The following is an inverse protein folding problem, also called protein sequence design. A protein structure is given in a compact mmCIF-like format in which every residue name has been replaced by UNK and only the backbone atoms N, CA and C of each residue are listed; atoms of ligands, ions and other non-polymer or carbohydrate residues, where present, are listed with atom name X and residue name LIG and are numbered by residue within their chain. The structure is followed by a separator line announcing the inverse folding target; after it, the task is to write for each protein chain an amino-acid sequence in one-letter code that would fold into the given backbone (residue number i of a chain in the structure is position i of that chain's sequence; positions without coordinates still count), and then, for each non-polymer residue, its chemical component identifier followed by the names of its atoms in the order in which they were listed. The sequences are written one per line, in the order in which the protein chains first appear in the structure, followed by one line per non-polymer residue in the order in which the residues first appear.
data_IF_795896898231
#
_entry.id   IF_795896898231
#
_cell.length_a   1.000
_cell.length_b   1.000
_cell.length_c   1.000
_cell.angle_alpha   90.00
_cell.angle_beta   90.00
_cell.angle_gamma   90.00
#
_symmetry.space_group_name_H-M   'P 1'
#
loop_
_entity.id
_entity.type
_entity.pdbx_description
1 polymer ?
#
# COMPACT_ATOMS: atom_id res chain seq x y z
N UNK A 1 7.61 -21.94 3.45
CA UNK A 1 7.43 -21.38 4.61
C UNK A 1 5.72 -21.93 4.25
N UNK A 2 5.26 -23.14 5.08
CA UNK A 2 4.17 -23.22 4.47
C UNK A 2 2.32 -22.48 5.39
N UNK A 3 1.41 -22.72 4.64
CA UNK A 3 0.09 -21.96 5.11
C UNK A 3 -0.37 -22.16 6.63
N UNK A 4 -0.27 -23.54 7.00
CA UNK A 4 -0.41 -23.67 8.10
C UNK A 4 0.94 -23.49 9.44
N UNK A 5 1.85 -22.74 9.36
CA UNK A 5 2.46 -22.35 9.83
C UNK A 5 2.08 -20.91 9.82
N UNK A 6 2.22 -20.15 8.94
CA UNK A 6 1.94 -19.25 8.59
C UNK A 6 0.63 -18.52 9.84
N UNK A 7 -1.12 -19.51 9.42
CA UNK A 7 -1.87 -19.54 10.41
C UNK A 7 -1.37 -19.73 12.46
N UNK A 8 -0.91 -20.21 12.30
CA UNK A 8 -0.40 -20.76 13.86
C UNK A 8 0.35 -19.38 14.72
N UNK A 9 1.47 -18.97 13.95
CA UNK A 9 1.88 -17.93 14.10
C UNK A 9 1.09 -16.20 14.12
N UNK A 10 0.08 -15.95 13.15
CA UNK A 10 -0.67 -15.13 13.25
C UNK A 10 -1.56 -15.41 15.06
N UNK A 11 -2.14 -16.62 15.26
CA UNK A 11 -2.63 -16.66 16.14
C UNK A 11 -2.06 -16.75 17.26
N UNK A 12 -0.47 -17.27 17.29
CA UNK A 12 -0.04 -16.89 18.60
C UNK A 12 0.36 -15.21 19.10
N UNK A 13 0.50 -14.48 17.64
CA UNK A 13 0.54 -12.96 17.80
C UNK A 13 -0.81 -12.13 18.39
N UNK A 14 -1.61 -13.25 18.35
CA UNK A 14 -3.29 -12.38 18.60
C UNK A 14 -3.28 -12.80 20.09
N UNK A 15 -2.76 -14.05 20.56
CA UNK A 15 -2.68 -14.53 21.90
C UNK A 15 -2.10 -14.13 23.19
N UNK A 16 -0.83 -13.56 22.27
CA UNK A 16 0.14 -12.75 23.86
C UNK A 16 0.02 -11.45 23.74
N UNK A 17 -1.67 -11.16 23.84
CA UNK A 17 -2.50 -9.78 24.33
C UNK A 17 -1.98 -9.50 25.63
N UNK A 18 -1.14 -8.54 25.99
CA UNK A 18 -0.81 -7.56 26.62
C UNK A 18 -2.39 -6.75 27.44
N UNK A 19 -2.96 -7.00 28.55
CA UNK A 19 -3.72 -6.14 28.99
C UNK A 19 -3.45 -4.26 29.17
N UNK A 20 -4.48 -4.02 28.39
CA UNK A 20 -4.35 -2.07 28.70
C UNK A 20 -3.09 -1.65 29.93
N UNK A 21 -2.56 -1.24 29.74
CA UNK A 21 -1.92 -0.53 30.78
C UNK A 21 -2.30 1.35 30.66
N UNK A 22 -2.96 1.30 31.66
CA UNK A 22 -3.54 3.26 32.17
C UNK A 22 -2.32 3.75 32.24
N UNK A 23 -2.46 4.34 31.01
CA UNK A 23 -1.36 5.47 30.86
C UNK A 23 -1.70 6.84 31.61
N UNK A 24 -1.08 7.28 32.57
CA UNK A 24 -1.01 8.15 32.62
C UNK A 24 -0.75 10.05 31.84
N UNK A 25 -1.80 10.33 31.94
CA UNK A 25 -2.19 11.34 30.50
C UNK A 25 -1.44 12.62 31.49
N UNK A 26 -0.87 12.91 32.17
CA UNK A 26 -0.06 13.85 32.28
C UNK A 26 0.99 14.68 31.78
N UNK A 27 1.61 13.83 30.56
CA UNK A 27 2.55 13.82 29.29
C UNK A 27 2.36 13.52 28.04
N UNK A 28 3.01 13.87 26.94
CA UNK A 28 2.36 13.17 25.88
C UNK A 28 4.20 12.27 25.74
N UNK A 29 3.95 11.06 25.62
CA UNK A 29 5.46 10.63 25.41
C UNK A 29 6.34 10.63 24.14
N UNK A 30 7.82 10.69 24.37
CA UNK A 30 8.01 10.92 23.17
C UNK A 30 8.32 9.85 22.55
N UNK A 31 7.79 9.99 21.03
CA UNK A 31 8.18 8.76 19.78
C UNK A 31 9.31 8.27 20.14
N UNK A 32 8.86 7.12 20.39
CA UNK A 32 9.32 5.44 20.49
C UNK A 32 10.67 5.34 19.11
N UNK A 33 11.17 5.13 19.32
CA UNK A 33 12.70 4.43 17.93
C UNK A 33 11.51 3.88 16.86
N UNK A 34 11.55 4.38 15.80
CA UNK A 34 10.83 3.64 14.71
C UNK A 34 11.56 1.62 14.57
N UNK A 35 12.32 1.93 14.80
CA UNK A 35 12.49 0.12 15.12
C UNK A 35 12.29 -0.40 15.90
N UNK A 36 11.36 -0.15 16.87
CA UNK A 36 11.55 -0.33 18.20
C UNK A 36 9.78 -0.64 18.44
N UNK A 37 9.06 0.18 17.32
CA UNK A 37 7.58 0.23 16.88
C UNK A 37 7.04 -1.31 16.65
N UNK A 38 6.20 -1.56 17.34
CA UNK A 38 5.07 -3.22 17.43
C UNK A 38 3.67 -2.12 17.14
N UNK A 39 3.22 -3.17 16.06
CA UNK A 39 1.70 -2.74 15.52
C UNK A 39 0.97 -2.53 16.80
N UNK A 40 -0.20 -1.66 15.92
CA UNK A 40 -1.22 -1.32 17.44
C UNK A 40 -1.82 -2.49 17.08
N UNK A 41 -3.07 -2.90 18.33
CA UNK A 41 -3.92 -3.85 18.15
C UNK A 41 -4.88 -3.88 16.62
N UNK A 42 -5.13 -3.13 16.50
CA UNK A 42 -6.02 -2.88 15.02
C UNK A 42 -5.35 -3.48 14.04
N UNK A 43 -3.88 -2.66 13.74
CA UNK A 43 -3.31 -3.28 12.50
C UNK A 43 -2.43 -4.87 13.20
N UNK A 44 -2.19 -5.12 14.35
CA UNK A 44 -2.07 -6.44 14.24
C UNK A 44 -3.23 -7.19 13.48
N UNK A 45 -4.47 -6.84 14.27
CA UNK A 45 -5.48 -7.59 13.73
C UNK A 45 -5.65 -7.74 12.07
N UNK A 46 -5.34 -6.83 11.89
CA UNK A 46 -5.19 -6.85 10.27
C UNK A 46 -4.35 -7.46 9.76
N UNK A 47 -3.10 -7.26 9.95
CA UNK A 47 -2.19 -8.19 9.59
C UNK A 47 -2.11 -9.64 9.65
N UNK A 48 -2.84 -9.94 10.92
CA UNK A 48 -3.16 -11.54 11.08
C UNK A 48 -4.55 -12.05 10.02
N UNK A 49 -5.22 -11.13 9.83
CA UNK A 49 -6.52 -11.34 8.69
C UNK A 49 -5.94 -11.20 7.39
N UNK A 50 -4.91 -10.30 7.04
CA UNK A 50 -4.63 -10.58 5.52
C UNK A 50 -3.28 -11.77 5.73
N UNK A 51 -2.76 -12.37 6.56
CA UNK A 51 -2.35 -14.20 6.68
C UNK A 51 -3.14 -14.92 6.35
N UNK A 52 -4.07 -14.94 6.78
CA UNK A 52 -5.06 -16.01 6.28
C UNK A 52 -5.35 -16.00 5.10
N UNK A 53 -5.67 -14.84 4.10
CA UNK A 53 -5.71 -14.65 2.66
C UNK A 53 -5.05 -13.61 2.03
N UNK A 54 -3.89 -13.98 1.85
CA UNK A 54 -2.32 -12.84 1.17
C UNK A 54 -2.23 -12.44 0.14
N UNK A 55 -3.32 -13.17 -0.75
CA UNK A 55 -4.27 -12.93 -2.29
C UNK A 55 -4.94 -12.01 -2.35
N UNK A 56 -6.10 -11.78 -1.41
CA UNK A 56 -6.97 -11.29 -1.25
C UNK A 56 -6.80 -10.33 -1.24
N UNK A 57 -8.03 -9.14 -2.08
CA UNK A 57 -7.90 -7.36 -2.00
C UNK A 57 -8.92 -6.87 -0.89
N UNK A 58 -9.34 -7.84 -0.03
CA UNK A 58 -10.58 -7.47 0.86
C UNK A 58 -10.12 -6.00 1.77
N UNK A 59 -8.69 -5.88 1.66
CA UNK A 59 -7.89 -5.39 2.59
C UNK A 59 -7.57 -3.48 1.80
N UNK A 60 -7.31 -3.60 0.78
CA UNK A 60 -7.35 -2.60 -0.53
C UNK A 60 -8.11 -1.47 -0.46
N UNK A 61 -7.69 -0.37 -0.29
CA UNK A 61 -8.58 0.65 -0.55
C UNK A 61 -8.11 1.25 -2.06
N UNK A 62 -9.42 1.15 -3.03
CA UNK A 62 -8.71 1.73 -4.34
C UNK A 62 -9.32 3.04 -4.23
N UNK A 63 -8.21 4.01 -5.34
CA UNK A 63 -8.21 4.95 -5.31
C UNK A 63 -8.34 5.23 -7.13
N UNK A 64 -9.30 5.82 -8.01
CA UNK A 64 -8.84 6.34 -9.10
C UNK A 64 -9.69 7.21 -9.81
N UNK A 65 -8.76 8.26 -10.59
CA UNK A 65 -9.24 9.62 -10.62
C UNK A 65 -8.76 9.83 -12.19
N UNK A 66 -10.04 9.91 -13.08
CA UNK A 66 -9.93 10.25 -14.74
C UNK A 66 -9.52 11.74 -14.53
N UNK A 67 -8.43 12.72 -15.30
CA UNK A 67 -8.15 13.79 -15.30
C UNK A 67 -8.35 14.36 -16.82
N UNK A 68 -9.02 15.38 -17.03
CA UNK A 68 -9.39 16.11 -18.49
C UNK A 68 -8.83 17.43 -18.04
N UNK A 69 -7.97 17.11 -19.36
CA UNK A 69 -7.35 18.84 -19.76
C UNK A 69 -5.41 18.29 -19.68
N UNK A 70 -4.36 19.47 -19.85
CA UNK A 70 -3.13 19.12 -19.65
C UNK A 70 -2.82 18.77 -18.66
N UNK A 71 -2.03 17.68 -18.49
CA UNK A 71 -1.29 17.27 -16.66
C UNK A 71 0.26 17.46 -17.23
N UNK A 72 0.84 18.63 -16.59
CA UNK A 72 2.10 17.89 -16.44
C UNK A 72 2.51 16.41 -15.34
N UNK A 73 2.89 15.44 -16.12
CA UNK A 73 2.77 14.41 -15.16
C UNK A 73 4.00 14.16 -14.53
N UNK A 74 5.23 14.93 -14.84
CA UNK A 74 6.25 15.07 -13.91
C UNK A 74 6.42 15.52 -12.54
N UNK A 75 5.25 16.08 -12.74
CA UNK A 75 4.86 17.04 -11.51
C UNK A 75 4.08 16.44 -10.69
N UNK A 76 2.72 15.78 -11.05
CA UNK A 76 2.34 14.91 -10.70
C UNK A 76 2.80 13.41 -10.11
N UNK A 77 3.99 12.96 -10.91
CA UNK A 77 4.93 12.06 -10.37
C UNK A 77 5.74 12.14 -9.12
N UNK A 78 6.54 13.30 -9.18
CA UNK A 78 6.92 13.70 -7.93
C UNK A 78 6.61 14.61 -6.79
N UNK A 79 5.06 14.91 -7.03
CA UNK A 79 4.15 15.28 -5.82
C UNK A 79 3.67 13.85 -5.39
N UNK A 80 3.24 12.75 -5.91
CA UNK A 80 3.54 11.42 -5.46
C UNK A 80 3.95 10.43 -4.48
N UNK A 81 5.24 10.54 -5.26
CA UNK A 81 6.45 10.28 -4.67
C UNK A 81 7.11 11.11 -3.29
N UNK A 82 6.64 12.15 -3.04
CA UNK A 82 7.01 13.07 -2.18
C UNK A 82 5.87 12.66 -1.44
N UNK A 83 4.31 12.23 -1.57
CA UNK A 83 3.58 12.42 -0.52
C UNK A 83 4.12 10.70 0.24
N UNK A 84 4.39 9.67 -0.58
CA UNK A 84 4.87 8.55 -0.06
C UNK A 84 6.44 8.77 0.57
N UNK A 85 7.29 9.86 0.47
CA UNK A 85 8.04 9.87 1.29
C UNK A 85 7.99 10.68 2.53
N UNK A 86 6.71 11.31 2.27
CA UNK A 86 6.40 12.05 3.90
C UNK A 86 6.00 11.50 4.75
N UNK A 87 5.12 10.70 4.28
CA UNK A 87 4.10 9.70 5.08
C UNK A 87 4.24 8.36 5.59
N UNK A 88 4.74 8.12 6.87
CA UNK A 88 5.69 7.08 7.07
C UNK A 88 5.00 5.89 7.46
N UNK A 89 3.40 6.49 7.79
CA UNK A 89 2.14 5.34 7.16
C UNK A 89 2.22 4.50 6.13
N UNK A 90 2.50 4.84 4.82
CA UNK A 90 2.16 4.83 4.09
C UNK A 90 3.52 3.97 3.46
N UNK A 91 5.17 4.02 4.12
CA UNK A 91 5.90 3.66 4.00
C UNK A 91 6.40 2.50 5.23
N UNK A 92 4.96 2.30 6.22
CA UNK A 92 5.35 1.41 6.89
C UNK A 92 5.59 -0.51 6.54
N UNK A 93 6.37 -1.30 6.81
CA UNK A 93 6.54 -2.35 6.09
C UNK A 93 6.38 -3.35 7.43
N UNK A 94 5.77 -4.44 7.86
CA UNK A 94 5.86 -5.69 8.44
C UNK A 94 6.78 -6.50 8.41
N UNK A 95 7.69 -6.64 9.35
CA UNK A 95 8.69 -8.00 9.37
C UNK A 95 8.99 -8.47 10.73
N UNK A 96 9.21 -9.62 10.11
CA UNK A 96 8.57 -10.69 11.82
C UNK A 96 10.39 -11.22 12.26
N UNK A 97 10.67 -10.42 13.18
CA UNK A 97 11.76 -10.48 14.30
C UNK A 97 10.85 -10.97 15.26
N UNK A 98 11.67 -12.37 15.57
CA UNK A 98 11.56 -13.35 16.73
C UNK A 98 10.01 -13.87 16.74
N UNK A 99 8.74 -14.02 16.09
CA UNK A 99 7.69 -14.32 16.10
C UNK A 99 6.97 -13.22 16.94
N UNK A 100 7.35 -11.98 16.70
CA UNK A 100 6.48 -11.17 16.60
C UNK A 100 6.21 -10.11 15.49
N UNK A 101 5.10 -9.83 14.44
CA UNK A 101 5.16 -8.74 13.84
C UNK A 101 5.41 -7.05 14.15
N UNK A 102 6.51 -6.68 13.67
CA UNK A 102 7.32 -5.20 14.05
C UNK A 102 7.02 -4.84 12.89
N UNK A 103 6.90 -3.09 12.83
CA UNK A 103 6.60 -1.97 12.01
C UNK A 103 7.78 -1.67 11.88
N UNK A 104 8.37 -1.94 10.33
CA UNK A 104 9.71 -1.01 9.86
C UNK A 104 9.56 0.13 9.53
N UNK A 105 9.99 1.22 8.72
CA UNK A 105 9.81 2.15 8.09
C UNK A 105 10.57 1.58 6.15
N UNK A 106 9.90 1.25 5.17
CA UNK A 106 10.68 1.72 4.28
C UNK A 106 11.49 2.74 3.95
N UNK A 107 13.14 2.65 3.88
CA UNK A 107 13.89 3.99 3.88
C UNK A 107 13.23 4.61 2.55
N UNK A 108 12.68 3.97 1.31
CA UNK A 108 12.11 4.72 0.26
C UNK A 108 10.83 4.37 -0.03
N UNK A 109 10.02 3.85 -0.89
CA UNK A 109 8.80 3.98 -1.06
C UNK A 109 9.27 3.63 -3.31
N UNK A 110 8.60 2.93 -4.04
CA UNK A 110 8.42 3.07 -5.06
C UNK A 110 7.68 3.67 -5.80
N UNK A 111 8.40 4.24 -7.21
CA UNK A 111 7.70 5.84 -7.37
C UNK A 111 6.90 5.38 -8.19
N UNK A 112 5.66 6.03 -8.23
CA UNK A 112 4.31 6.28 -9.14
C UNK A 112 5.09 5.76 -10.40
N UNK A 113 4.32 4.44 -10.76
CA UNK A 113 4.62 4.02 -12.16
C UNK A 113 3.90 5.07 -13.40
N UNK A 114 4.37 4.49 -14.91
CA UNK A 114 3.32 4.77 -15.65
C UNK A 114 3.11 4.12 -16.87
N UNK A 115 2.41 4.39 -17.46
CA UNK A 115 1.61 3.92 -18.84
C UNK A 115 1.12 4.58 -19.78
N UNK A 116 2.30 5.11 -20.93
CA UNK A 116 1.38 5.62 -21.81
C UNK A 116 0.89 4.49 -23.25
N UNK A 117 -0.54 5.20 -23.12
CA UNK A 117 -0.90 4.16 -24.20
C UNK A 117 -1.06 5.36 -25.17
N UNK A 118 -0.47 6.74 -25.55
CA UNK A 118 -1.23 7.25 -26.54
C UNK A 118 -0.82 6.49 -28.06
N UNK A 119 0.01 5.85 -28.36
CA UNK A 119 0.61 5.00 -29.55
C UNK A 119 -0.64 4.29 -29.64
N UNK A 120 -1.49 3.91 -29.00
CA UNK A 120 -2.29 2.64 -28.91
C UNK A 120 -3.41 4.05 -29.26
N UNK A 121 -3.92 5.02 -28.61
CA UNK A 121 -5.12 5.91 -28.71
C UNK A 121 -5.15 6.35 -29.92
N UNK A 122 -3.90 7.10 -30.08
CA UNK A 122 -4.26 7.65 -31.84
C UNK A 122 -4.03 6.65 -32.92
N UNK A 123 -4.27 4.99 -33.05
CA UNK A 123 -4.56 4.15 -33.55
C UNK A 123 -5.83 3.61 -33.91
N UNK A 124 -6.17 2.99 -32.56
CA UNK A 124 -7.02 2.01 -31.80
C UNK A 124 -7.58 3.04 -30.41
N UNK A 125 -8.31 3.85 -30.69
CA UNK A 125 -8.89 4.45 -29.41
C UNK A 125 -9.61 3.33 -28.58
N UNK A 126 -10.53 2.47 -28.91
CA UNK A 126 -11.35 1.60 -28.01
C UNK A 126 -10.09 0.29 -27.71
N UNK A 127 -9.09 0.38 -28.47
CA UNK A 127 -7.96 -0.55 -27.46
C UNK A 127 -7.65 0.23 -26.74
N UNK A 128 -7.18 1.61 -26.45
CA UNK A 128 -6.62 2.24 -25.69
C UNK A 128 -7.69 2.19 -24.34
N UNK A 129 -8.69 2.32 -24.53
CA UNK A 129 -9.47 2.54 -23.10
C UNK A 129 -9.93 1.44 -22.41
N UNK A 130 -9.96 -0.38 -23.44
CA UNK A 130 -10.07 -1.82 -22.96
C UNK A 130 -8.63 -1.39 -22.55
N UNK A 131 -7.07 -1.40 -22.43
CA UNK A 131 -6.10 -0.89 -21.94
C UNK A 131 -6.08 -0.86 -20.60
N UNK A 132 -5.92 0.69 -20.73
CA UNK A 132 -6.42 1.15 -19.35
C UNK A 132 -7.52 0.80 -18.19
N UNK A 133 -8.53 -0.17 -18.95
CA UNK A 133 -9.50 -0.82 -17.59
C UNK A 133 -8.31 -1.84 -17.12
N UNK A 134 -7.92 -2.66 -18.22
CA UNK A 134 -7.05 -3.81 -17.71
C UNK A 134 -6.08 -3.34 -16.82
N UNK A 135 -5.12 -2.58 -16.69
CA UNK A 135 -4.25 -1.89 -16.04
C UNK A 135 -4.81 -1.41 -14.73
N UNK A 136 -5.97 -0.37 -14.96
CA UNK A 136 -6.52 -0.20 -13.47
C UNK A 136 -7.18 -1.26 -12.59
N UNK A 137 -7.42 -2.74 -13.36
CA UNK A 137 -8.12 -3.84 -12.41
C UNK A 137 -7.10 -4.11 -11.99
N UNK A 138 -5.66 -4.86 -13.04
CA UNK A 138 -4.77 -4.98 -12.59
C UNK A 138 -3.76 -4.43 -10.86
N UNK A 139 -4.08 -3.02 -11.20
CA UNK A 139 -3.39 -2.27 -10.16
C UNK A 139 -4.25 -2.67 -9.00
N UNK A 140 -5.73 -2.06 -8.78
CA UNK A 140 -6.42 -2.25 -7.82
C UNK A 140 -6.57 -3.97 -7.15
N UNK A 141 -6.53 -4.87 -7.76
CA UNK A 141 -6.63 -6.63 -7.67
C UNK A 141 -5.36 -6.86 -6.99
N UNK A 142 -3.73 -6.50 -7.28
CA UNK A 142 -2.87 -6.83 -7.36
C UNK A 142 -2.59 -6.96 -5.48
N UNK A 143 -1.97 -7.82 -5.06
CA UNK A 143 -2.51 -8.55 -3.97
C UNK A 143 -0.96 -7.87 -2.91
N UNK A 144 -0.94 -7.33 -1.79
CA UNK A 144 -0.03 -6.68 -1.24
C UNK A 144 1.16 -7.78 0.01
N UNK A 145 2.23 -7.37 -0.60
CA UNK A 145 3.28 -8.25 0.04
C UNK A 145 3.30 -7.56 1.17
N UNK A 146 2.75 -8.19 2.02
CA UNK A 146 3.01 -7.59 3.82
C UNK A 146 4.30 -8.20 4.23
N UNK A 147 4.50 -9.84 4.14
CA UNK A 147 5.72 -10.74 4.66
C UNK A 147 6.81 -10.30 3.72
N UNK A 148 7.09 -10.21 2.57
CA UNK A 148 8.20 -9.27 2.07
C UNK A 148 8.83 -7.99 2.24
N UNK A 149 7.56 -7.26 2.98
CA UNK A 149 8.03 -5.82 2.84
C UNK A 149 7.66 -5.07 1.80
N UNK A 150 6.93 -5.67 1.40
CA UNK A 150 6.52 -4.29 0.11
C UNK A 150 5.77 -3.16 0.79
N UNK A 151 5.71 -2.21 -0.07
CA UNK A 151 4.69 -0.86 0.20
C UNK A 151 3.38 -0.93 0.66
N UNK A 152 2.96 -0.24 1.71
CA UNK A 152 1.47 -0.31 2.04
C UNK A 152 0.58 1.04 0.86
N UNK A 153 1.27 1.27 -0.37
CA UNK A 153 0.86 2.00 -1.32
C UNK A 153 1.42 2.04 -2.76
N UNK A 154 1.01 2.16 -3.69
CA UNK A 154 1.50 1.98 -5.39
C UNK A 154 0.47 2.81 -5.91
N UNK A 155 0.59 2.87 -7.43
CA UNK A 155 -0.08 3.55 -8.01
C UNK A 155 0.66 3.29 -9.39
N UNK A 156 -0.31 3.56 -10.26
CA UNK A 156 -0.04 3.80 -12.31
C UNK A 156 -0.29 5.16 -12.92
N UNK A 157 0.02 6.28 -12.89
CA UNK A 157 -0.45 7.03 -13.89
C UNK A 157 -0.56 6.61 -15.39
N UNK A 158 -1.62 6.71 -15.98
CA UNK A 158 -2.18 6.06 -17.63
C UNK A 158 -2.55 7.09 -18.54
N UNK A 159 -1.67 7.33 -19.25
CA UNK A 159 -2.23 8.27 -20.36
C UNK A 159 -2.57 8.46 -21.60
N UNK A 160 -3.62 8.36 -22.12
CA UNK A 160 -4.46 8.02 -23.20
C UNK A 160 -3.88 9.25 -24.53
N UNK A 161 -3.66 10.78 -23.87
CA UNK A 161 -3.58 11.67 -24.92
C UNK A 161 -3.16 12.78 -23.73
N UNK A 162 -2.42 13.70 -24.33
CA UNK A 162 -1.76 14.89 -24.03
C UNK A 162 -2.88 15.76 -22.91
N UNK A 163 -4.33 15.24 -23.33
CA UNK A 163 -5.33 15.36 -22.27
C UNK A 163 -6.32 15.14 -21.88
N UNK A 164 -5.42 13.77 -21.85
CA UNK A 164 -6.31 12.61 -20.90
C UNK A 164 -5.29 11.13 -20.38
N UNK A 165 -5.97 12.03 -18.76
CA UNK A 165 -4.96 11.02 -17.85
C UNK A 165 -6.15 9.94 -17.18
N UNK A 166 -5.53 8.95 -16.77
CA UNK A 166 -6.21 8.43 -14.74
C UNK A 166 -5.26 8.06 -14.52
N UNK A 167 -4.86 8.59 -13.32
CA UNK A 167 -4.61 7.76 -11.77
C UNK A 167 -5.07 6.87 -11.61
N UNK A 168 -4.26 5.84 -11.43
CA UNK A 168 -4.90 5.30 -10.38
C UNK A 168 -3.66 4.54 -8.98
N UNK A 169 -4.43 4.47 -7.31
CA UNK A 169 -3.62 4.26 -6.15
C UNK A 169 -4.26 3.38 -5.71
N UNK A 170 -3.61 2.23 -5.13
CA UNK A 170 -4.14 1.54 -4.06
C UNK A 170 -3.18 1.61 -2.71
N UNK A 171 -4.49 1.50 -1.55
CA UNK A 171 -3.63 1.45 -0.06
C UNK A 171 -3.90 0.35 0.47
N UNK A 172 -3.09 -0.43 1.43
CA UNK A 172 -3.48 -1.43 2.00
C UNK A 172 -4.18 -0.29 3.34
N UNK A 173 -5.21 -1.10 3.97
CA UNK A 173 -6.11 -0.63 5.12
C UNK A 173 -5.27 -0.46 6.39
N UNK A 174 -3.57 -1.27 6.68
CA UNK A 174 -2.54 -1.69 7.35
C UNK A 174 -2.27 -0.05 7.85
#
# INVERSE_FOLDING_TARGET
MTDSERLERARRALAARRPRQQSDTSRVPRRPDPAQVVLSESQLQLWTAHALDPTGSAYTVPAALDIEGPLNADALARAFDWMLARHEGLRLVTDDVRGKAHARLLPEAPPLRRADLTGIHGTDPAAAERRRDELTEAELRAPFDLEGGGPLARGVLITLSPDRHRLVAAFHHL
#
